data_IF_502002615844
#
_entry.id   IF_502002615844
#
_cell.length_a   1.000
_cell.length_b   1.000
_cell.length_c   1.000
_cell.angle_alpha   90.00
_cell.angle_beta   90.00
_cell.angle_gamma   90.00
#
_symmetry.space_group_name_H-M   'P 1'
#
loop_
_entity.id
_entity.type
_entity.pdbx_description
1 polymer ?
#
# COMPACT_ATOMS: atom_id res chain seq x y z
N UNK A 1 16.50 15.23 -55.01
CA UNK A 1 16.80 13.94 -54.27
C UNK A 1 16.86 14.14 -53.09
N UNK A 2 16.16 13.61 -52.38
CA UNK A 2 16.09 12.86 -50.99
C UNK A 2 16.36 14.19 -49.21
N UNK A 3 15.26 14.30 -48.79
CA UNK A 3 14.83 14.55 -47.64
C UNK A 3 15.67 13.51 -46.53
N UNK A 4 16.35 14.04 -45.55
CA UNK A 4 15.91 13.12 -44.44
C UNK A 4 16.30 14.60 -42.93
N UNK A 5 14.85 13.98 -43.13
CA UNK A 5 13.99 14.64 -41.62
C UNK A 5 14.42 13.67 -40.37
N UNK A 6 15.46 13.78 -39.99
CA UNK A 6 15.61 13.20 -37.75
C UNK A 6 14.69 13.65 -37.16
N UNK A 7 13.00 12.58 -37.30
CA UNK A 7 12.81 12.74 -36.51
C UNK A 7 13.35 12.06 -34.85
N UNK A 8 14.02 12.99 -34.24
CA UNK A 8 14.30 12.60 -32.41
C UNK A 8 13.06 12.33 -32.18
N UNK A 9 12.70 11.13 -31.97
CA UNK A 9 12.02 10.43 -31.16
C UNK A 9 12.47 10.31 -29.77
N UNK A 10 11.89 11.37 -28.60
CA UNK A 10 12.14 11.70 -27.58
C UNK A 10 11.11 10.31 -27.10
N UNK A 11 11.82 9.07 -26.80
CA UNK A 11 10.40 8.11 -25.92
C UNK A 11 10.20 8.74 -24.70
N UNK A 12 8.89 8.54 -24.50
CA UNK A 12 8.40 8.98 -23.15
C UNK A 12 9.12 8.86 -22.03
N UNK A 13 9.88 9.33 -21.01
CA UNK A 13 10.66 8.96 -19.59
C UNK A 13 9.39 8.29 -18.94
N UNK A 14 9.23 6.96 -18.98
CA UNK A 14 8.64 6.00 -18.33
C UNK A 14 9.06 6.60 -17.02
N UNK A 15 8.20 7.30 -16.37
CA UNK A 15 8.09 7.48 -14.85
C UNK A 15 7.65 5.83 -14.04
N UNK A 16 8.86 5.42 -13.70
CA UNK A 16 9.15 4.04 -13.14
C UNK A 16 8.50 4.27 -11.94
N UNK A 17 9.10 5.21 -10.98
CA UNK A 17 8.33 5.99 -9.41
C UNK A 17 7.28 5.28 -9.27
N UNK A 18 6.21 5.60 -9.87
CA UNK A 18 4.77 5.07 -9.38
C UNK A 18 4.05 3.90 -9.71
N UNK A 19 4.83 3.18 -10.47
CA UNK A 19 4.73 1.96 -10.29
C UNK A 19 5.50 0.35 -10.13
N UNK A 20 6.77 1.11 -9.32
CA UNK A 20 7.04 -0.12 -9.06
C UNK A 20 7.25 -0.45 -7.28
N UNK A 21 6.68 0.74 -6.88
CA UNK A 21 6.02 0.73 -5.15
C UNK A 21 4.90 -0.51 -5.20
N UNK A 22 4.51 -0.46 -6.50
CA UNK A 22 3.44 -1.73 -6.15
C UNK A 22 3.93 -3.06 -6.41
N UNK A 23 4.96 -3.75 -6.87
CA UNK A 23 5.30 -5.28 -7.08
C UNK A 23 5.97 -6.25 -5.86
N UNK A 24 6.30 -5.08 -4.92
CA UNK A 24 6.38 -5.39 -3.28
C UNK A 24 4.98 -5.49 -2.12
N UNK A 25 4.33 -5.17 -2.34
CA UNK A 25 3.11 -5.72 -1.85
C UNK A 25 2.75 -6.69 -1.10
N UNK A 26 2.18 -7.05 -0.46
CA UNK A 26 1.59 -8.08 0.08
C UNK A 26 0.04 -7.84 0.49
N UNK A 27 -1.30 -8.45 -0.25
CA UNK A 27 -2.58 -7.84 -0.16
C UNK A 27 -3.36 -8.91 0.89
N UNK A 28 -3.88 -8.04 2.14
CA UNK A 28 -4.62 -9.06 2.69
C UNK A 28 -6.40 -8.44 2.74
N UNK A 29 -6.96 -9.49 2.09
CA UNK A 29 -8.46 -9.84 1.93
C UNK A 29 -9.12 -9.07 3.19
N UNK A 30 -10.71 -9.49 3.00
CA UNK A 30 -11.06 -9.08 4.29
C UNK A 30 -11.53 -10.51 4.96
N UNK A 31 -11.39 -11.02 4.49
CA UNK A 31 -11.61 -12.84 5.34
C UNK A 31 -9.94 -13.03 6.22
N UNK A 32 -8.96 -12.18 5.95
CA UNK A 32 -7.75 -12.09 6.90
C UNK A 32 -8.04 -10.76 7.62
N UNK A 33 -8.28 -9.75 7.39
CA UNK A 33 -8.56 -8.23 8.56
C UNK A 33 -9.82 -8.58 8.93
N UNK A 34 -10.89 -8.90 8.24
CA UNK A 34 -12.14 -8.77 8.86
C UNK A 34 -12.81 -6.93 8.52
N UNK A 35 -12.18 -6.61 7.80
CA UNK A 35 -12.33 -5.34 6.69
C UNK A 35 -13.13 -5.08 5.78
N UNK A 36 -13.71 -4.29 5.24
CA UNK A 36 -14.87 -4.04 4.12
C UNK A 36 -14.04 -3.74 2.51
N UNK A 37 -12.71 -3.67 2.59
CA UNK A 37 -11.96 -3.61 1.56
C UNK A 37 -10.69 -4.50 1.76
N UNK A 38 -9.21 -4.40 0.72
CA UNK A 38 -8.46 -4.78 0.55
C UNK A 38 -7.18 -4.02 1.45
N UNK A 39 -6.66 -4.68 2.42
CA UNK A 39 -5.10 -3.97 2.83
C UNK A 39 -3.49 -4.07 2.04
N UNK A 40 -3.33 -3.72 1.74
CA UNK A 40 -1.82 -3.84 1.18
C UNK A 40 -0.65 -3.13 2.07
N UNK A 41 0.01 -4.08 2.55
CA UNK A 41 1.16 -3.62 3.64
C UNK A 41 2.74 -4.27 2.29
N UNK A 42 3.84 -3.37 2.94
CA UNK A 42 5.21 -3.41 2.26
C UNK A 42 6.09 -3.73 3.07
N UNK A 43 7.23 -3.99 2.92
CA UNK A 43 8.69 -3.83 3.40
C UNK A 43 8.95 -2.55 3.12
N UNK A 44 10.16 -1.35 3.30
CA UNK A 44 10.22 -0.18 3.98
C UNK A 44 10.89 -0.22 2.00
N UNK A 45 11.91 -0.62 2.16
CA UNK A 45 12.57 -0.98 0.64
C UNK A 45 13.21 0.58 0.48
N UNK A 46 13.29 1.09 -0.68
CA UNK A 46 13.66 2.59 -0.94
C UNK A 46 12.78 3.59 -0.57
N UNK A 47 11.75 3.20 0.31
CA UNK A 47 10.76 4.39 0.48
C UNK A 47 11.49 5.64 1.27
N UNK A 48 11.05 6.60 1.11
CA UNK A 48 10.89 7.77 1.24
C UNK A 48 10.30 8.31 2.71
N UNK A 49 9.26 7.94 2.92
CA UNK A 49 8.73 7.94 3.85
C UNK A 49 8.39 6.50 5.04
N UNK A 50 8.13 6.90 5.91
CA UNK A 50 7.66 5.86 7.18
C UNK A 50 6.71 4.84 7.11
N UNK A 51 6.55 4.32 7.86
CA UNK A 51 4.93 2.63 7.33
C UNK A 51 3.64 3.56 7.36
N UNK A 52 3.11 3.01 6.18
CA UNK A 52 2.43 3.17 5.85
C UNK A 52 1.10 1.50 5.17
N UNK A 53 0.21 1.48 4.83
CA UNK A 53 -0.85 0.64 4.50
C UNK A 53 -1.48 1.47 3.15
N UNK A 54 -1.76 0.42 2.39
CA UNK A 54 -2.61 0.94 1.49
C UNK A 54 -3.88 0.07 1.44
N UNK A 55 -5.16 0.68 0.73
CA UNK A 55 -6.01 0.00 1.01
C UNK A 55 -7.08 0.28 -0.28
N UNK A 56 -7.75 -0.55 -1.11
CA UNK A 56 -8.49 -0.67 -1.76
C UNK A 56 -9.87 -1.24 -2.15
N UNK A 57 -10.59 -1.17 -2.74
CA UNK A 57 -12.33 -1.50 -2.56
C UNK A 57 -12.41 -2.79 -3.10
N UNK A 58 -11.46 -3.38 -3.53
CA UNK A 58 -11.32 -5.02 -4.36
C UNK A 58 -9.58 -5.15 -4.30
N UNK A 59 -9.35 -6.53 -4.52
CA UNK A 59 -8.04 -7.17 -4.78
C UNK A 59 -7.08 -6.69 -5.93
N UNK A 60 -7.97 -6.03 -7.15
CA UNK A 60 -6.89 -5.25 -7.98
C UNK A 60 -6.25 -4.17 -7.83
N UNK A 61 -5.27 -3.76 -7.93
CA UNK A 61 -4.41 -2.78 -7.19
C UNK A 61 -4.85 -1.74 -8.45
N UNK A 62 -6.23 -1.13 -8.04
CA UNK A 62 -6.11 -0.03 -9.31
C UNK A 62 -5.69 1.24 -9.03
N UNK A 63 -4.37 2.41 -9.56
CA UNK A 63 -3.63 3.50 -8.40
C UNK A 63 -4.55 3.99 -8.24
N UNK A 64 -5.58 4.62 -8.98
CA UNK A 64 -6.53 5.88 -8.73
C UNK A 64 -7.48 5.43 -7.62
N UNK A 65 -7.72 4.54 -7.08
CA UNK A 65 -8.72 3.93 -6.11
C UNK A 65 -8.10 3.47 -4.69
N UNK A 66 -6.78 3.33 -5.06
CA UNK A 66 -5.77 3.25 -3.60
C UNK A 66 -5.39 4.62 -2.84
N UNK A 67 -6.03 4.42 -1.44
CA UNK A 67 -5.61 4.88 -0.48
C UNK A 67 -4.28 4.60 0.45
N UNK A 68 -4.05 5.52 0.58
CA UNK A 68 -2.64 5.75 1.83
C UNK A 68 -2.89 5.86 2.78
N UNK A 69 -2.58 5.55 4.08
CA UNK A 69 -2.81 5.50 5.51
C UNK A 69 -1.37 5.55 6.09
N UNK A 70 -0.62 6.09 6.58
CA UNK A 70 0.09 6.41 7.51
C UNK A 70 -0.30 5.88 9.03
N UNK A 71 1.06 5.21 9.28
CA UNK A 71 0.76 4.82 11.10
C UNK A 71 1.46 5.12 11.84
N UNK A 72 2.70 5.67 11.56
CA UNK A 72 3.98 6.77 12.53
C UNK A 72 3.59 7.94 11.76
N UNK A 73 4.27 8.83 12.73
CA UNK A 73 3.88 9.05 14.09
C UNK A 73 2.76 8.79 14.55
N UNK A 74 1.27 9.12 13.45
CA UNK A 74 0.03 9.13 13.78
C UNK A 74 -0.90 8.49 12.98
N UNK A 75 -2.27 7.54 12.79
CA UNK A 75 -2.59 7.39 12.28
C UNK A 75 -3.40 8.13 11.09
N UNK A 76 -3.11 8.55 9.95
CA UNK A 76 -3.75 9.39 9.23
C UNK A 76 -3.62 9.03 7.63
N UNK A 77 -4.93 9.49 6.66
CA UNK A 77 -4.57 9.61 5.65
C UNK A 77 -3.79 10.42 5.18
N UNK A 78 -2.52 9.90 4.12
CA UNK A 78 -1.92 10.85 3.35
C UNK A 78 -1.70 10.98 1.94
N UNK A 79 -3.24 10.14 1.33
CA UNK A 79 -3.42 10.11 -0.24
C UNK A 79 -4.29 9.36 -0.39
N UNK A 80 -5.34 10.01 -1.33
CA UNK A 80 -6.39 9.30 -1.24
C UNK A 80 -7.70 9.74 -0.42
N UNK A 81 -8.73 9.30 -0.56
CA UNK A 81 -10.37 9.42 0.03
C UNK A 81 -10.46 8.36 0.60
N UNK A 82 -11.02 8.45 2.01
CA UNK A 82 -11.84 7.82 2.87
C UNK A 82 -12.83 8.07 3.85
N UNK A 83 -13.86 7.58 3.62
CA UNK A 83 -14.59 8.10 4.71
C UNK A 83 -14.47 7.78 6.32
N UNK A 84 -14.79 8.50 7.43
CA UNK A 84 -14.66 8.58 8.55
C UNK A 84 -14.59 7.15 9.53
N UNK A 85 -15.82 6.70 8.77
CA UNK A 85 -16.39 5.20 9.83
C UNK A 85 -15.25 4.05 8.89
N UNK A 86 -14.82 4.34 8.06
CA UNK A 86 -13.74 2.95 7.34
C UNK A 86 -12.35 3.50 7.69
N UNK A 87 -12.44 4.46 8.29
CA UNK A 87 -11.13 5.17 8.85
C UNK A 87 -10.90 4.80 10.14
N UNK A 88 -12.18 4.80 10.97
CA UNK A 88 -12.15 4.38 12.16
C UNK A 88 -11.89 2.64 11.68
N UNK A 89 -12.53 2.27 11.65
CA UNK A 89 -11.99 0.41 11.45
C UNK A 89 -10.93 0.37 10.83
N UNK A 90 -10.12 0.92 9.96
CA UNK A 90 -9.15 0.35 9.83
C UNK A 90 -7.79 0.94 11.19
N UNK A 91 -8.26 1.94 11.52
CA UNK A 91 -7.41 2.66 12.85
C UNK A 91 -7.45 1.56 13.75
N UNK A 92 -8.62 0.87 14.10
CA UNK A 92 -8.42 -0.29 15.05
C UNK A 92 -8.18 -1.23 14.67
N UNK A 93 -8.18 -1.88 13.32
CA UNK A 93 -7.32 -2.83 12.92
C UNK A 93 -5.93 -2.76 13.04
N UNK A 94 -5.59 -1.09 12.80
CA UNK A 94 -3.70 -0.84 13.12
C UNK A 94 -3.00 -0.94 14.19
N UNK A 95 -4.19 -0.33 14.87
CA UNK A 95 -3.93 0.05 16.04
C UNK A 95 -3.38 -2.08 16.75
N UNK A 96 -4.38 -2.33 16.70
CA UNK A 96 -4.39 -4.02 16.82
C UNK A 96 -3.27 -4.97 16.31
N UNK A 97 -2.87 -4.53 15.27
CA UNK A 97 -1.57 -4.91 14.59
C UNK A 97 -0.41 -4.20 14.48
N UNK A 98 -0.33 -3.21 15.14
CA UNK A 98 0.66 -2.65 14.84
C UNK A 98 2.21 -2.88 15.00
N UNK A 99 2.40 -3.47 15.92
CA UNK A 99 3.55 -3.73 16.25
C UNK A 99 4.24 -4.97 14.68
N UNK A 100 3.07 -5.78 14.56
CA UNK A 100 3.56 -7.03 13.44
C UNK A 100 3.71 -6.08 12.10
N UNK A 101 2.76 -4.66 11.98
CA UNK A 101 2.78 -3.78 10.87
C UNK A 101 4.21 -2.84 10.57
N UNK A 102 4.16 -2.56 11.90
CA UNK A 102 6.60 -2.38 11.98
C UNK A 102 7.44 -2.96 11.76
N UNK A 103 7.29 -4.23 12.52
CA UNK A 103 8.40 -5.38 11.64
C UNK A 103 8.06 -6.19 11.11
N UNK A 104 7.23 -5.70 10.15
CA UNK A 104 7.22 -6.18 8.39
C UNK A 104 8.00 -5.40 7.65
N UNK A 105 7.40 -3.96 8.09
CA UNK A 105 8.13 -2.55 7.39
C UNK A 105 9.24 -2.65 7.48
N UNK A 106 10.22 -2.99 8.95
CA UNK A 106 11.46 -2.71 9.24
C UNK A 106 12.28 -4.24 8.54
N UNK A 107 11.66 -5.04 7.65
CA UNK A 107 11.97 -6.42 7.77
C UNK A 107 12.52 -6.99 8.40
N UNK A 108 11.98 -7.32 9.71
CA UNK A 108 12.20 -8.09 10.80
C UNK A 108 11.14 -9.42 10.76
N UNK A 109 10.44 -9.73 10.11
CA UNK A 109 9.38 -11.02 9.63
C UNK A 109 9.14 -10.80 8.23
N UNK A 110 8.90 -12.05 7.95
CA UNK A 110 8.77 -12.21 6.42
C UNK A 110 7.13 -11.80 6.05
N UNK A 111 6.62 -12.34 4.70
CA UNK A 111 5.32 -12.33 4.16
C UNK A 111 4.55 -12.94 5.20
N UNK A 112 5.20 -14.33 5.27
CA UNK A 112 4.19 -15.69 5.98
C UNK A 112 4.08 -14.92 7.20
N UNK A 113 5.45 -15.03 7.91
CA UNK A 113 5.03 -14.66 9.71
C UNK A 113 4.05 -13.93 9.84
N UNK A 114 3.71 -12.53 9.15
CA UNK A 114 3.37 -10.89 9.21
C UNK A 114 1.68 -11.86 9.28
N UNK A 115 1.80 -12.69 8.41
CA UNK A 115 0.14 -13.13 7.81
C UNK A 115 -0.35 -13.81 8.77
N UNK A 116 0.02 -15.38 9.41
CA UNK A 116 0.10 -15.83 10.50
C UNK A 116 -0.09 -14.89 12.01
N UNK A 117 0.31 -13.73 12.16
CA UNK A 117 0.51 -13.24 13.07
C UNK A 117 -0.80 -12.44 13.37
N UNK A 118 -1.29 -11.54 11.84
CA UNK A 118 -2.63 -10.53 11.67
C UNK A 118 -3.51 -11.09 12.91
N UNK A 119 -4.56 -10.36 13.15
CA UNK A 119 -5.39 -10.29 13.88
C UNK A 119 -6.36 -9.79 12.70
N UNK A 120 -7.54 -10.24 12.53
CA UNK A 120 -8.96 -9.66 11.92
C UNK A 120 -9.40 -9.01 13.25
N UNK A 121 -10.11 -7.95 12.52
CA UNK A 121 -11.42 -7.11 13.46
C UNK A 121 -12.43 -8.10 13.24
N UNK A 122 -12.84 -8.99 14.36
CA UNK A 122 -13.96 -9.76 14.40
C UNK A 122 -15.22 -9.01 14.33
N UNK A 123 -16.19 -8.76 13.36
CA UNK A 123 -17.59 -8.31 13.69
C UNK A 123 -18.42 -9.40 14.32
#
# INVERSE_FOLDING_TARGET
>A
MQNSRVLTTEAPEWDHSRSDDFFEMANLFSKHTGLPFVVWISYKGGAQHDVRVKVSPGPKAVPSEMVSVAIRPEIRVVQGAMSASDLSLLSNWIEMNRDILIQYWEGDIDTKDAVEAIRPVHQ
#
